data_IF_896478640725
#
_entry.id   IF_896478640725
#
_cell.length_a   1.000
_cell.length_b   1.000
_cell.length_c   1.000
_cell.angle_alpha   90.00
_cell.angle_beta   90.00
_cell.angle_gamma   90.00
#
_symmetry.space_group_name_H-M   'P 1'
#
loop_
_entity.id
_entity.type
_entity.pdbx_description
1 polymer ?
#
# COMPACT_ATOMS: atom_id res chain seq x y z
N UNK A 1 -2.97 -24.61 16.54
CA UNK A 1 -2.28 -23.23 17.57
C UNK A 1 -1.14 -22.64 16.76
N UNK A 2 -1.44 -22.09 15.48
CA UNK A 2 -0.22 -21.29 15.12
C UNK A 2 0.19 -20.08 16.11
N UNK A 3 1.74 -20.34 16.25
CA UNK A 3 2.83 -19.63 17.39
C UNK A 3 2.32 -18.25 17.50
N UNK A 4 2.44 -17.80 18.77
CA UNK A 4 2.28 -16.23 19.19
C UNK A 4 3.49 -15.40 18.35
N UNK A 5 4.82 -16.30 18.41
CA UNK A 5 5.70 -15.56 17.77
C UNK A 5 5.69 -15.78 16.30
N UNK A 6 4.56 -15.79 15.82
CA UNK A 6 4.35 -15.71 14.11
C UNK A 6 3.28 -14.24 13.95
N UNK A 7 2.65 -13.89 14.95
CA UNK A 7 1.84 -13.04 14.67
C UNK A 7 3.27 -11.30 14.86
N UNK A 8 4.13 -11.76 15.50
CA UNK A 8 4.77 -10.44 15.64
C UNK A 8 5.88 -10.47 14.11
N UNK A 9 5.71 -11.53 13.09
CA UNK A 9 6.88 -11.02 12.03
C UNK A 9 5.48 -10.87 10.69
N UNK A 10 4.53 -10.71 11.65
CA UNK A 10 2.99 -10.61 10.32
C UNK A 10 2.82 -9.34 10.39
N UNK A 11 3.28 -8.28 11.63
CA UNK A 11 2.22 -7.47 11.95
C UNK A 11 1.51 -6.43 11.27
N UNK A 12 2.59 -5.44 10.18
CA UNK A 12 1.96 -5.30 9.07
C UNK A 12 0.56 -5.74 8.45
N UNK A 13 0.74 -7.11 7.78
CA UNK A 13 -0.45 -7.95 7.15
C UNK A 13 -1.80 -8.10 8.46
N UNK A 14 -0.94 -8.34 9.43
CA UNK A 14 -2.34 -8.30 10.52
C UNK A 14 -3.05 -6.58 10.74
N UNK A 15 -2.48 -6.17 10.96
CA UNK A 15 -2.88 -5.13 10.44
C UNK A 15 -3.81 -4.30 8.79
N UNK A 16 -3.16 -4.62 7.77
CA UNK A 16 -4.50 -4.64 7.10
C UNK A 16 -5.60 -5.73 7.20
N UNK A 17 -5.26 -6.70 7.24
CA UNK A 17 -5.81 -7.82 7.63
C UNK A 17 -7.15 -7.39 8.57
N UNK A 18 -6.93 -6.78 9.63
CA UNK A 18 -8.09 -5.70 10.65
C UNK A 18 -8.60 -4.76 10.04
N UNK A 19 -8.23 -4.13 9.41
CA UNK A 19 -9.02 -2.90 8.50
C UNK A 19 -9.69 -3.61 7.67
N UNK A 20 -9.16 -4.86 6.27
CA UNK A 20 -10.21 -5.41 6.06
C UNK A 20 -11.53 -5.97 6.42
N UNK A 21 -11.26 -6.63 7.65
CA UNK A 21 -12.29 -6.94 8.22
C UNK A 21 -13.11 -6.35 9.02
N UNK A 22 -12.66 -4.87 9.20
CA UNK A 22 -13.61 -3.40 9.96
C UNK A 22 -14.45 -3.00 8.80
N UNK A 23 -13.95 -3.02 7.48
CA UNK A 23 -14.51 -2.10 6.11
C UNK A 23 -15.26 -3.04 5.23
N UNK A 24 -15.53 -4.69 5.77
CA UNK A 24 -16.27 -5.57 4.95
C UNK A 24 -15.33 -5.39 3.55
N UNK A 25 -14.02 -5.07 3.40
CA UNK A 25 -13.23 -5.77 2.36
C UNK A 25 -12.88 -7.32 2.56
N UNK A 26 -12.69 -8.08 0.62
CA UNK A 26 -11.95 -9.39 1.17
C UNK A 26 -11.06 -9.89 1.95
N UNK A 27 -11.49 -10.80 2.72
CA UNK A 27 -10.32 -11.66 3.11
C UNK A 27 -10.45 -12.81 2.68
N UNK A 28 -8.95 -13.83 2.94
CA UNK A 28 -8.93 -15.04 1.98
C UNK A 28 -8.73 -15.87 3.31
N UNK A 29 -9.25 -17.45 3.75
CA UNK A 29 -9.82 -17.96 4.41
C UNK A 29 -8.56 -18.91 4.45
N UNK A 30 -7.78 -19.46 3.29
CA UNK A 30 -7.07 -19.72 2.20
C UNK A 30 -6.51 -19.54 1.69
N UNK A 31 -5.05 -20.08 1.61
CA UNK A 31 -4.37 -19.25 -0.02
C UNK A 31 -5.26 -20.26 -1.64
N UNK A 32 -5.26 -19.08 -2.07
CA UNK A 32 -6.01 -18.73 -3.58
C UNK A 32 -5.70 -18.21 -4.38
N UNK A 33 -4.98 -18.35 -5.57
CA UNK A 33 -5.14 -17.17 -6.90
C UNK A 33 -6.24 -16.06 -6.43
N UNK A 34 -5.46 -14.91 -6.54
CA UNK A 34 -6.83 -13.47 -6.95
C UNK A 34 -7.31 -13.46 -8.04
N UNK A 35 -8.54 -13.25 -8.24
CA UNK A 35 -8.75 -13.14 -9.53
C UNK A 35 -8.54 -11.42 -10.60
N UNK A 36 -8.94 -11.60 -11.27
CA UNK A 36 -8.35 -10.98 -12.48
C UNK A 36 -8.74 -9.48 -12.23
N UNK A 37 -9.84 -8.91 -12.00
CA UNK A 37 -10.67 -7.55 -11.36
C UNK A 37 -10.34 -7.23 -9.99
N UNK A 38 -9.54 -8.08 -9.23
CA UNK A 38 -8.96 -7.76 -7.81
C UNK A 38 -7.71 -7.25 -7.69
N UNK A 39 -7.04 -8.48 -8.80
CA UNK A 39 -5.57 -7.97 -8.88
C UNK A 39 -5.44 -6.75 -10.07
N UNK A 40 -5.89 -6.40 -10.98
CA UNK A 40 -5.84 -5.66 -12.16
C UNK A 40 -6.27 -3.96 -10.53
N UNK A 41 -7.46 -3.56 -10.09
CA UNK A 41 -7.06 -2.83 -8.82
C UNK A 41 -6.42 -2.93 -7.76
N UNK A 42 -5.81 -3.93 -7.63
CA UNK A 42 -4.47 -4.11 -6.44
C UNK A 42 -3.62 -3.54 -7.03
N UNK A 43 -3.17 -3.49 -8.51
CA UNK A 43 -2.37 -3.24 -9.12
C UNK A 43 -2.43 -1.52 -9.44
N UNK A 44 -3.62 -1.22 -9.64
CA UNK A 44 -3.72 0.34 -10.01
C UNK A 44 -3.57 1.56 -8.92
N UNK A 45 -4.05 0.37 -7.61
CA UNK A 45 -3.77 1.57 -6.33
C UNK A 45 -2.35 1.65 -6.02
N UNK A 46 -2.17 0.10 -6.10
CA UNK A 46 -0.89 0.63 -5.68
C UNK A 46 0.61 1.31 -6.80
N UNK A 47 -0.11 0.89 -7.93
CA UNK A 47 0.76 2.40 -8.90
C UNK A 47 0.35 3.53 -8.87
N UNK A 48 -0.81 4.12 -8.28
CA UNK A 48 -1.11 5.57 -7.89
C UNK A 48 -0.38 6.11 -6.69
N UNK A 49 -0.01 5.13 -6.21
CA UNK A 49 1.22 5.69 -4.91
C UNK A 49 1.82 5.87 -5.43
N UNK A 50 2.76 4.95 -6.57
CA UNK A 50 3.86 4.86 -7.44
C UNK A 50 4.16 6.44 -8.21
N UNK A 51 2.73 7.00 -8.42
CA UNK A 51 3.01 8.21 -9.29
C UNK A 51 2.83 9.44 -8.30
N UNK A 52 2.31 9.24 -6.84
CA UNK A 52 2.34 9.95 -6.01
C UNK A 52 3.79 10.66 -5.42
N UNK A 53 4.36 9.37 -5.27
CA UNK A 53 6.15 8.99 -4.99
C UNK A 53 6.81 9.96 -6.48
N UNK A 54 6.31 9.82 -7.65
CA UNK A 54 7.04 10.50 -8.69
C UNK A 54 6.65 12.11 -8.29
N UNK A 55 5.60 12.33 -8.26
CA UNK A 55 5.64 14.15 -8.02
C UNK A 55 6.30 14.13 -6.91
N UNK A 56 6.11 14.11 -5.78
CA UNK A 56 7.04 14.22 -4.89
C UNK A 56 8.44 14.31 -4.75
N UNK A 57 8.83 13.17 -5.74
CA UNK A 57 10.50 13.48 -6.43
C UNK A 57 10.51 14.73 -6.70
N UNK A 58 9.22 14.80 -7.62
CA UNK A 58 9.76 16.03 -8.33
C UNK A 58 9.69 17.36 -7.88
N UNK A 59 9.45 17.37 -6.33
CA UNK A 59 9.22 18.45 -5.45
C UNK A 59 8.09 19.52 -6.18
N UNK A 60 6.79 19.03 -7.04
CA UNK A 60 5.80 19.41 -7.38
C UNK A 60 6.50 20.22 -8.89
N UNK A 61 7.30 19.99 -9.21
CA UNK A 61 7.98 20.62 -10.55
C UNK A 61 7.34 19.88 -11.94
N UNK A 62 5.74 20.52 -12.30
CA UNK A 62 5.42 19.70 -13.59
C UNK A 62 6.08 19.30 -14.15
N UNK A 63 7.04 19.64 -14.61
CA UNK A 63 8.07 19.43 -16.46
C UNK A 63 8.78 18.41 -15.49
N UNK A 64 9.81 18.27 -14.78
CA UNK A 64 10.59 16.97 -13.77
C UNK A 64 9.16 16.05 -13.58
N UNK A 65 8.14 16.28 -13.41
CA UNK A 65 7.02 15.08 -13.05
C UNK A 65 7.14 14.70 -14.03
N UNK A 66 6.86 15.23 -15.34
CA UNK A 66 6.32 14.76 -16.58
C UNK A 66 7.38 13.51 -16.80
N UNK A 67 8.99 14.48 -16.71
CA UNK A 67 10.25 13.48 -17.62
C UNK A 67 9.80 12.48 -16.39
N UNK A 68 9.86 12.22 -15.18
CA UNK A 68 10.03 11.14 -14.42
C UNK A 68 9.04 10.48 -14.84
N UNK A 69 7.58 10.51 -14.91
CA UNK A 69 6.35 9.56 -15.40
C UNK A 69 6.27 8.83 -16.56
N UNK A 70 7.48 9.70 -17.66
CA UNK A 70 7.36 9.06 -18.80
C UNK A 70 8.01 8.03 -18.84
N UNK A 71 9.78 7.89 -17.95
CA UNK A 71 10.53 6.83 -17.80
C UNK A 71 10.20 5.66 -16.85
N UNK A 72 9.39 6.04 -15.84
CA UNK A 72 8.41 4.56 -15.63
C UNK A 72 7.36 4.26 -16.26
N UNK A 73 6.55 4.90 -16.94
CA UNK A 73 5.75 4.38 -18.25
C UNK A 73 6.50 3.60 -19.42
N UNK A 74 7.77 4.04 -19.86
CA UNK A 74 8.48 3.33 -20.89
C UNK A 74 8.94 1.90 -19.99
N UNK A 75 9.40 2.45 -18.28
CA UNK A 75 10.23 0.84 -18.14
C UNK A 75 9.16 -0.19 -17.65
N UNK A 76 7.25 -0.22 -17.47
CA UNK A 76 6.27 -0.19 -17.38
C UNK A 76 6.47 -1.44 -18.66
N UNK A 77 6.02 -0.67 -19.80
CA UNK A 77 5.92 -0.91 -21.55
C UNK A 77 7.35 -1.65 -21.97
N UNK A 78 8.26 -1.74 -21.10
CA UNK A 78 9.35 -2.52 -21.35
C UNK A 78 9.08 -4.08 -20.35
N UNK A 79 8.84 -4.24 -19.46
CA UNK A 79 8.43 -4.70 -18.69
C UNK A 79 7.66 -6.14 -19.09
N UNK A 80 6.30 -5.41 -19.70
CA UNK A 80 5.56 -5.82 -20.39
C UNK A 80 6.17 -6.59 -22.00
N UNK A 81 6.34 -5.85 -22.36
CA UNK A 81 6.96 -6.38 -23.77
C UNK A 81 8.17 -7.28 -23.28
N UNK A 82 8.55 -7.93 -22.81
CA UNK A 82 9.83 -8.82 -22.46
C UNK A 82 8.85 -9.96 -21.58
N UNK A 83 7.64 -10.08 -20.71
CA UNK A 83 7.05 -10.99 -20.60
C UNK A 83 6.36 -11.69 -21.59
N UNK A 84 5.99 -11.06 -23.01
CA UNK A 84 5.28 -11.30 -23.64
C UNK A 84 6.02 -11.91 -25.16
N UNK A 85 7.45 -11.77 -24.62
CA UNK A 85 8.46 -12.52 -25.68
C UNK A 85 8.43 -13.36 -25.38
N UNK A 86 8.98 -13.70 -23.77
CA UNK A 86 9.66 -15.13 -22.95
C UNK A 86 8.85 -15.91 -23.15
N UNK A 87 7.58 -15.34 -22.50
CA UNK A 87 6.35 -16.52 -23.05
C UNK A 87 6.67 -17.46 -21.54
N UNK A 88 7.11 -17.46 -20.93
CA UNK A 88 7.47 -18.60 -19.52
C UNK A 88 6.24 -18.92 -19.36
N UNK A 89 6.05 -20.61 -19.29
CA UNK A 89 4.96 -20.91 -18.67
C UNK A 89 4.50 -20.26 -17.12
N UNK A 90 3.61 -20.37 -16.68
CA UNK A 90 2.88 -19.85 -15.79
C UNK A 90 2.23 -21.27 -14.58
N UNK A 91 2.65 -22.45 -14.09
CA UNK A 91 2.87 -23.34 -13.77
C UNK A 91 1.64 -23.57 -12.35
N UNK A 92 1.59 -22.34 -11.71
CA UNK A 92 0.77 -22.40 -10.40
C UNK A 92 0.61 -20.66 -10.63
N UNK A 93 -0.77 -20.68 -10.51
CA UNK A 93 -1.11 -19.00 -10.43
C UNK A 93 -0.52 -17.71 -9.26
N UNK A 94 -1.44 -19.20 -8.08
CA UNK A 94 -0.60 -18.24 -6.86
C UNK A 94 0.20 -18.06 -6.51
N UNK A 95 1.15 -19.11 -6.61
CA UNK A 95 2.89 -18.78 -6.80
C UNK A 95 3.23 -17.77 -7.63
N UNK A 96 3.12 -17.51 -8.27
CA UNK A 96 3.66 -16.33 -9.40
C UNK A 96 3.14 -15.19 -9.05
N UNK A 97 1.60 -15.37 -8.71
CA UNK A 97 1.12 -14.19 -7.76
C UNK A 97 1.77 -13.03 -6.40
N UNK A 98 1.99 -14.41 -5.76
CA UNK A 98 2.86 -14.20 -4.68
C UNK A 98 4.08 -13.99 -4.50
N UNK A 99 4.95 -14.80 -5.32
CA UNK A 99 6.10 -14.30 -5.96
C UNK A 99 6.67 -12.84 -6.33
N UNK A 100 5.84 -12.49 -7.15
CA UNK A 100 5.49 -10.59 -7.96
C UNK A 100 5.31 -9.92 -6.52
N UNK A 101 4.02 -10.05 -5.58
CA UNK A 101 3.63 -9.06 -4.58
C UNK A 101 4.87 -8.95 -3.76
N UNK A 102 5.48 -10.43 -3.01
CA UNK A 102 6.92 -10.37 -2.54
C UNK A 102 8.09 -9.72 -3.08
N UNK A 103 8.24 -9.44 -4.45
CA UNK A 103 9.02 -8.53 -4.77
C UNK A 103 8.90 -7.22 -4.70
N UNK A 104 7.38 -6.74 -4.84
CA UNK A 104 7.11 -5.53 -4.95
C UNK A 104 7.47 -5.20 -3.51
N UNK A 105 6.75 -5.35 -2.22
CA UNK A 105 7.13 -5.23 -0.92
C UNK A 105 8.68 -5.62 -0.64
N UNK A 106 9.66 -6.36 -1.08
CA UNK A 106 10.94 -5.91 -1.01
C UNK A 106 11.29 -4.51 -1.68
N UNK A 107 11.24 -4.60 -2.87
CA UNK A 107 11.93 -2.99 -3.29
C UNK A 107 10.82 -2.00 -2.61
N UNK A 108 9.80 -2.28 -2.21
CA UNK A 108 9.53 -0.86 -1.01
C UNK A 108 10.07 -0.58 -0.19
N UNK A 109 10.09 -1.55 0.44
CA UNK A 109 11.18 -1.78 1.77
C UNK A 109 12.89 -1.05 1.53
N UNK A 110 12.98 -1.88 -0.23
CA UNK A 110 14.51 -0.86 -0.44
C UNK A 110 14.28 0.32 -0.30
N UNK A 111 13.43 1.32 -0.95
CA UNK A 111 13.02 2.62 -0.68
C UNK A 111 13.04 3.22 0.31
N UNK A 112 12.98 2.96 1.30
CA UNK A 112 13.24 2.76 3.05
C UNK A 112 14.54 3.12 3.60
N UNK A 113 14.77 2.07 3.12
CA UNK A 113 16.68 1.57 3.23
C UNK A 113 17.27 2.96 2.51
N UNK A 114 16.71 3.57 0.98
CA UNK A 114 17.63 4.16 1.00
C UNK A 114 17.77 5.67 1.17
N UNK A 115 16.35 5.80 1.85
CA UNK A 115 15.47 7.05 2.65
C UNK A 115 16.25 7.09 4.34
N UNK A 116 16.88 5.68 4.63
CA UNK A 116 17.10 5.71 6.15
C UNK A 116 16.03 6.18 7.21
N UNK A 117 14.81 5.47 6.64
CA UNK A 117 13.52 6.03 7.14
C UNK A 117 12.58 4.21 7.85
N UNK A 118 12.80 4.29 9.00
CA UNK A 118 12.08 3.44 9.46
C UNK A 118 10.76 2.77 9.03
N UNK A 119 9.97 2.20 8.52
CA UNK A 119 8.73 2.52 7.99
C UNK A 119 8.12 1.75 9.01
N UNK A 120 8.02 1.24 9.83
CA UNK A 120 6.83 0.69 10.99
C UNK A 120 5.97 1.24 11.91
N UNK A 121 6.07 2.93 12.20
CA UNK A 121 5.91 4.23 12.83
C UNK A 121 4.99 4.61 11.52
N UNK A 122 5.48 4.71 11.21
CA UNK A 122 4.92 5.26 9.95
C UNK A 122 3.72 4.68 8.69
N UNK A 123 3.53 3.11 8.79
CA UNK A 123 2.55 2.28 8.24
C UNK A 123 1.60 2.35 9.67
N UNK A 124 2.25 2.22 11.21
CA UNK A 124 0.69 2.82 12.51
C UNK A 124 0.35 3.83 12.10
N UNK A 125 0.62 4.57 12.36
CA UNK A 125 0.21 6.05 11.42
C UNK A 125 -1.10 5.85 10.83
N UNK A 126 -0.79 5.59 9.73
CA UNK A 126 -1.14 5.27 8.35
C UNK A 126 -2.94 4.20 8.83
N UNK A 127 -2.41 3.19 9.57
CA UNK A 127 -2.99 1.98 10.14
C UNK A 127 -4.13 2.83 11.14
N UNK A 128 -3.34 3.62 12.12
CA UNK A 128 -4.63 4.37 13.04
C UNK A 128 -5.75 4.97 11.98
N UNK A 129 -4.93 5.85 11.37
CA UNK A 129 -5.73 6.88 10.30
C UNK A 129 -6.93 5.89 9.62
N UNK A 130 -6.32 4.73 9.17
CA UNK A 130 -8.12 4.18 8.33
C UNK A 130 -8.54 3.14 9.05
N UNK A 131 -8.02 2.96 10.58
CA UNK A 131 -9.21 2.74 11.40
C UNK A 131 -9.85 3.79 11.71
N UNK A 132 -9.29 4.74 12.28
CA UNK A 132 -10.23 5.98 12.93
C UNK A 132 -11.40 6.33 11.84
N UNK A 133 -11.25 5.92 10.47
CA UNK A 133 -12.69 5.58 9.64
C UNK A 133 -13.82 5.25 10.09
N UNK A 134 -13.76 4.73 11.07
CA UNK A 134 -14.62 3.83 12.39
C UNK A 134 -15.62 4.91 12.12
N UNK A 135 -17.21 5.14 12.53
CA UNK A 135 -18.03 5.69 13.31
C UNK A 135 -17.94 5.37 14.95
N UNK A 136 -18.59 6.41 15.46
CA UNK A 136 -19.13 5.48 16.81
C UNK A 136 -19.91 4.21 17.18
N UNK A 137 -20.15 3.78 16.30
CA UNK A 137 -21.01 2.77 16.44
C UNK A 137 -20.26 1.44 16.22
N UNK A 138 -18.89 1.92 15.83
CA UNK A 138 -17.72 0.86 15.46
C UNK A 138 -18.26 0.50 14.10
N UNK A 139 -18.22 0.82 12.71
CA UNK A 139 -18.79 0.62 11.85
C UNK A 139 -18.35 1.17 10.90
N UNK A 140 -17.84 1.47 9.46
CA UNK A 140 -17.57 2.44 8.27
C UNK A 140 -19.20 2.76 7.91
N UNK A 141 -18.58 4.13 7.11
CA UNK A 141 -20.14 4.89 6.08
C UNK A 141 -19.30 4.89 4.97
N UNK A 142 -19.97 4.70 3.91
CA UNK A 142 -19.91 4.14 2.23
C UNK A 142 -20.56 5.08 1.61
N UNK A 143 -20.03 6.60 0.45
CA UNK A 143 -21.16 6.76 -0.47
C UNK A 143 -21.20 6.29 -1.47
N UNK A 144 -23.00 6.12 -1.49
CA UNK A 144 -23.23 5.31 -2.43
C UNK A 144 -22.87 5.58 -3.95
N UNK A 145 -22.39 6.34 -4.59
CA UNK A 145 -22.15 6.61 -5.62
C UNK A 145 -21.11 5.74 -6.09
N UNK A 146 -19.96 5.36 -5.23
CA UNK A 146 -18.86 5.13 -5.53
C UNK A 146 -18.22 4.32 -4.50
N UNK A 147 -18.91 4.16 -3.85
CA UNK A 147 -18.40 3.26 -2.15
C UNK A 147 -17.15 3.78 -1.71
N UNK A 148 -17.13 4.74 -2.07
CA UNK A 148 -15.79 5.57 -1.14
C UNK A 148 -16.40 5.85 0.44
N UNK A 149 -15.10 5.51 1.20
CA UNK A 149 -15.14 5.45 2.92
C UNK A 149 -15.48 6.79 3.12
N UNK A 150 -16.48 6.96 4.05
CA UNK A 150 -16.82 8.17 4.34
C UNK A 150 -16.28 8.80 5.77
N UNK A 151 -15.20 9.85 6.30
CA UNK A 151 -14.81 10.02 7.50
C UNK A 151 -16.01 10.20 8.24
N UNK A 152 -15.66 9.66 9.85
CA UNK A 152 -16.40 9.89 10.62
C UNK A 152 -16.18 11.80 11.15
N UNK A 153 -17.27 12.74 11.89
CA UNK A 153 -17.13 13.94 12.51
C UNK A 153 -15.61 13.99 13.25
N UNK A 154 -14.79 15.31 12.92
CA UNK A 154 -13.42 15.25 13.50
C UNK A 154 -12.15 14.80 13.43
N UNK A 155 -12.61 13.56 12.13
CA UNK A 155 -11.36 12.81 11.93
C UNK A 155 -10.14 13.56 11.12
N UNK A 156 -10.47 14.46 10.52
CA UNK A 156 -9.19 15.42 10.05
C UNK A 156 -8.42 16.15 11.41
N UNK A 157 -9.12 16.06 12.09
CA UNK A 157 -8.29 16.39 13.78
C UNK A 157 -7.94 15.40 14.23
N UNK A 158 -8.27 14.33 14.36
CA UNK A 158 -8.57 13.37 15.51
C UNK A 158 -7.06 12.10 14.98
N UNK A 159 -7.38 12.01 13.18
CA UNK A 159 -6.65 10.77 12.86
C UNK A 159 -6.01 11.03 11.21
N UNK A 160 -5.81 12.43 11.06
CA UNK A 160 -5.58 12.77 10.01
C UNK A 160 -3.35 12.27 10.16
N UNK A 161 -2.92 11.71 8.79
CA UNK A 161 -1.83 11.49 9.01
C UNK A 161 -0.80 12.18 8.73
N UNK A 162 -1.15 13.59 7.99
CA UNK A 162 0.07 14.24 7.48
C UNK A 162 1.09 14.85 8.44
N UNK A 163 0.31 15.17 9.28
CA UNK A 163 1.31 15.84 10.72
C UNK A 163 1.66 15.07 11.52
N UNK A 164 1.02 14.10 11.73
CA UNK A 164 2.16 12.73 12.44
C UNK A 164 3.23 12.05 11.44
N UNK A 165 3.30 11.97 10.33
CA UNK A 165 4.00 11.15 9.85
C UNK A 165 5.02 12.26 9.83
N UNK A 166 5.09 13.49 9.72
CA UNK A 166 6.19 14.71 9.58
C UNK A 166 6.76 14.34 11.07
N UNK A 167 5.87 14.68 12.27
CA UNK A 167 6.30 14.15 13.43
C UNK A 167 7.29 13.31 13.56
N UNK A 168 6.77 12.14 13.03
CA UNK A 168 7.82 11.19 13.04
C UNK A 168 9.17 10.57 12.23
N UNK A 169 8.60 11.34 11.22
CA UNK A 169 10.18 11.48 9.87
C UNK A 169 11.24 12.41 10.87
N UNK A 170 10.42 13.51 11.47
CA UNK A 170 10.96 14.89 12.40
C UNK A 170 11.88 13.64 13.37
N UNK A 171 11.12 12.77 13.86
CA UNK A 171 11.74 12.54 15.35
C UNK A 171 13.08 11.62 14.93
N UNK A 172 13.06 10.65 13.91
CA UNK A 172 13.84 9.60 12.95
C UNK A 172 14.94 10.41 13.06
N UNK A 173 15.39 11.62 11.93
CA UNK A 173 15.87 12.60 11.97
C UNK A 173 17.16 13.04 13.05
N UNK A 174 16.12 13.03 14.13
CA UNK A 174 16.96 13.54 15.54
C UNK A 174 17.47 12.67 16.47
N UNK A 175 16.92 11.15 16.00
CA UNK A 175 17.73 10.10 16.90
C UNK A 175 19.17 9.78 16.20
N UNK A 176 19.93 10.63 16.57
CA UNK A 176 21.56 10.83 16.87
C UNK A 176 22.19 11.02 18.09
#
# INVERSE_FOLDING_TARGET
MANEQNKDLNIMYNMVKDFHQAFGHQVGESPKPIADKTAVNRAVWTGEELVEFLYATAAGEEEKFQELFQQFLKGLHKAADKIMTEKKPVDDVLVAQMDALTDVEYFNQGSFVIAGVEPFNLFNIVQEANMGKLFEDGKPRFREEDGKIIKPPNWEKDFAPEGRLKEEIDKQKHKG
#
